data_IF_164067435205
#
_entry.id   IF_164067435205
#
_cell.length_a   1.000
_cell.length_b   1.000
_cell.length_c   1.000
_cell.angle_alpha   90.00
_cell.angle_beta   90.00
_cell.angle_gamma   90.00
#
_symmetry.space_group_name_H-M   'P 1'
#
loop_
_entity.id
_entity.type
_entity.pdbx_description
1 polymer ?
#
# COMPACT_ATOMS: atom_id res chain seq x y z
N UNK A 1 30.05 7.49 11.78
CA UNK A 1 29.71 7.15 10.96
C UNK A 1 29.48 7.74 9.61
N UNK A 2 28.29 8.87 9.75
CA UNK A 2 27.45 9.81 9.35
C UNK A 2 28.79 11.05 9.16
N UNK A 3 29.93 11.35 10.19
CA UNK A 3 30.85 12.26 9.94
C UNK A 3 32.01 11.74 8.79
N UNK A 4 31.90 10.23 8.65
CA UNK A 4 33.25 10.12 7.80
C UNK A 4 32.50 9.80 6.35
N UNK A 5 30.52 9.34 6.33
CA UNK A 5 30.45 9.15 4.89
C UNK A 5 28.79 9.83 4.96
N UNK A 6 28.51 10.81 4.82
CA UNK A 6 27.27 11.73 5.33
C UNK A 6 25.81 10.72 4.55
N UNK A 7 26.45 9.97 3.56
CA UNK A 7 25.03 9.59 2.48
C UNK A 7 25.27 8.10 2.79
N UNK A 8 25.78 7.77 4.21
CA UNK A 8 25.55 6.39 4.44
C UNK A 8 24.06 5.93 5.12
N UNK A 9 23.69 5.03 4.65
CA UNK A 9 22.08 4.62 5.45
C UNK A 9 22.41 3.51 6.73
N UNK A 10 22.09 4.11 7.60
CA UNK A 10 21.96 2.76 8.77
C UNK A 10 20.64 2.29 9.06
N UNK A 11 20.55 1.22 8.91
CA UNK A 11 19.19 0.11 8.83
C UNK A 11 19.38 -0.84 10.45
N UNK A 12 18.54 -0.80 10.70
CA UNK A 12 18.37 -1.30 11.78
C UNK A 12 16.89 -2.44 11.75
N UNK A 13 17.24 -3.67 12.63
CA UNK A 13 16.56 -4.61 12.87
C UNK A 13 15.85 -4.55 14.05
N UNK A 14 14.44 -4.00 14.52
CA UNK A 14 14.13 -3.42 15.67
C UNK A 14 12.74 -3.96 15.56
N UNK A 15 11.88 -4.46 16.37
CA UNK A 15 10.42 -4.35 16.51
C UNK A 15 10.34 -3.73 17.30
N UNK A 16 8.84 -3.03 16.78
CA UNK A 16 7.36 -2.10 17.34
C UNK A 16 8.36 -0.40 17.28
N UNK A 17 7.73 0.50 18.41
CA UNK A 17 7.77 1.62 18.06
C UNK A 17 9.21 1.77 19.35
N UNK A 18 9.79 2.44 18.78
CA UNK A 18 11.56 2.54 20.23
C UNK A 18 11.57 3.88 19.59
N UNK A 19 12.31 4.36 20.54
CA UNK A 19 12.90 6.32 20.63
C UNK A 19 14.42 5.61 20.09
N UNK A 20 14.64 5.67 18.54
CA UNK A 20 15.73 5.72 17.63
C UNK A 20 16.11 6.40 17.38
N UNK A 21 17.33 6.85 17.86
CA UNK A 21 18.22 8.16 17.16
C UNK A 21 19.33 7.90 16.23
N UNK A 22 19.89 6.20 15.94
CA UNK A 22 21.01 5.76 15.21
C UNK A 22 20.84 5.39 13.78
N UNK A 23 19.64 5.37 13.53
CA UNK A 23 18.98 4.73 12.43
C UNK A 23 18.44 6.20 11.62
N UNK A 24 18.72 5.20 10.33
CA UNK A 24 17.67 6.12 9.28
C UNK A 24 16.38 5.24 8.34
N UNK A 25 16.49 3.80 8.70
CA UNK A 25 15.66 2.47 8.05
C UNK A 25 15.28 2.01 9.15
N UNK A 26 14.03 1.22 9.71
CA UNK A 26 13.76 0.14 10.38
C UNK A 26 13.43 -0.66 9.77
N UNK A 27 13.31 -2.61 10.17
CA UNK A 27 12.84 -3.55 9.68
C UNK A 27 10.84 -3.28 10.11
N UNK A 28 10.08 -4.06 9.51
CA UNK A 28 8.54 -3.55 9.61
C UNK A 28 8.08 -4.88 10.64
N UNK A 29 8.73 -5.73 11.60
CA UNK A 29 8.42 -6.84 12.20
C UNK A 29 7.17 -6.44 12.90
N UNK A 30 6.84 -5.10 13.32
CA UNK A 30 4.85 -4.50 13.77
C UNK A 30 4.24 -4.74 12.87
N UNK A 31 4.52 -4.64 11.40
CA UNK A 31 3.79 -4.35 10.60
C UNK A 31 3.27 -6.14 10.01
N UNK A 32 3.99 -7.11 10.29
CA UNK A 32 3.91 -8.56 9.90
C UNK A 32 2.63 -8.80 10.32
N UNK A 33 1.87 -8.70 11.51
CA UNK A 33 0.48 -9.46 11.92
C UNK A 33 -0.83 -8.72 10.87
N UNK A 34 -0.44 -7.91 10.00
CA UNK A 34 -1.13 -6.79 9.54
C UNK A 34 -1.59 -7.91 8.34
N UNK A 35 -0.53 -8.96 8.25
CA UNK A 35 -1.27 -9.20 6.58
C UNK A 35 -2.19 -10.96 6.87
N UNK A 36 -1.61 -11.36 8.37
CA UNK A 36 -2.58 -12.44 8.94
C UNK A 36 -4.09 -11.79 9.04
N UNK A 37 -4.50 -10.47 9.42
CA UNK A 37 -5.25 -9.46 9.40
C UNK A 37 -6.03 -9.03 8.28
N UNK A 38 -5.35 -8.68 7.13
CA UNK A 38 -6.01 -8.09 5.92
C UNK A 38 -6.35 -9.39 5.13
N UNK A 39 -5.75 -10.70 5.38
CA UNK A 39 -5.73 -11.53 4.77
C UNK A 39 -5.84 -13.02 5.15
N UNK A 40 -6.95 -13.90 4.95
CA UNK A 40 -7.03 -15.37 5.11
C UNK A 40 -6.21 -15.67 5.58
N UNK A 41 -5.29 -16.83 6.36
CA UNK A 41 -4.16 -17.89 6.87
C UNK A 41 -4.89 -19.17 5.91
N UNK A 42 -4.84 -19.49 4.49
CA UNK A 42 -5.01 -20.92 4.18
C UNK A 42 -4.21 -21.97 4.55
N UNK A 43 -2.74 -21.65 4.91
CA UNK A 43 -2.45 -23.26 5.50
C UNK A 43 -2.40 -23.24 7.16
N UNK A 44 -2.58 -24.33 7.25
CA UNK A 44 -2.51 -25.00 8.76
C UNK A 44 -1.66 -25.00 9.28
N UNK A 45 -0.24 -24.83 8.76
CA UNK A 45 0.94 -24.22 9.57
C UNK A 45 1.23 -22.95 10.25
N UNK A 46 0.33 -22.03 9.62
CA UNK A 46 0.21 -20.41 9.68
C UNK A 46 -0.92 -20.46 10.79
N UNK A 47 -1.57 -21.24 11.60
CA UNK A 47 -3.05 -20.91 12.45
C UNK A 47 -2.34 -20.04 13.50
N UNK A 48 -1.31 -20.08 13.99
CA UNK A 48 -1.03 -19.56 15.04
C UNK A 48 -0.73 -18.11 14.69
N UNK A 49 -0.80 -17.26 13.48
CA UNK A 49 -0.79 -16.14 13.28
C UNK A 49 -2.50 -15.88 12.62
N UNK A 50 -3.56 -16.37 12.84
CA UNK A 50 -4.92 -16.05 12.83
C UNK A 50 -5.09 -15.16 14.16
N UNK A 51 -5.85 -14.31 14.14
CA UNK A 51 -6.17 -13.42 15.10
C UNK A 51 -6.94 -14.51 16.38
N UNK A 52 -6.41 -14.70 17.68
CA UNK A 52 -6.68 -15.56 18.72
C UNK A 52 -8.66 -15.69 18.99
N UNK A 53 -8.86 -14.03 18.91
CA UNK A 53 -10.55 -13.97 19.08
C UNK A 53 -11.10 -14.34 17.52
N UNK A 54 -10.38 -14.25 16.60
CA UNK A 54 -11.22 -14.67 15.31
C UNK A 54 -11.48 -13.41 14.58
N UNK A 55 -11.30 -12.88 15.31
CA UNK A 55 -11.54 -11.09 14.32
C UNK A 55 -10.13 -10.74 14.18
N UNK A 56 -10.18 -10.03 12.95
CA UNK A 56 -9.29 -9.25 11.61
C UNK A 56 -9.70 -8.11 11.91
N UNK A 57 -8.86 -7.19 11.83
CA UNK A 57 -9.15 -5.77 11.75
C UNK A 57 -9.30 -5.88 10.34
N UNK A 58 -10.14 -4.69 9.64
CA UNK A 58 -10.65 -3.57 8.19
C UNK A 58 -9.43 -3.51 7.46
N UNK A 59 -9.39 -3.52 6.39
CA UNK A 59 -8.60 -2.25 5.75
C UNK A 59 -8.16 -1.14 5.79
N UNK A 60 -9.66 -0.40 6.40
CA UNK A 60 -9.72 1.18 7.47
C UNK A 60 -9.17 0.89 8.50
N UNK A 61 -8.97 -0.08 9.28
CA UNK A 61 -8.59 -0.17 11.02
C UNK A 61 -6.71 -0.11 10.59
N UNK A 62 -6.00 -1.09 9.33
CA UNK A 62 -5.34 -1.22 9.11
C UNK A 62 -4.09 0.03 8.46
N UNK A 63 -5.07 1.21 7.91
CA UNK A 63 -4.26 2.30 7.54
C UNK A 63 -4.45 3.26 8.27
N UNK A 64 -5.91 3.16 9.31
CA UNK A 64 -5.65 4.27 10.87
C UNK A 64 -4.67 3.27 11.74
N UNK A 65 -4.22 2.31 11.94
CA UNK A 65 -3.33 2.02 12.36
C UNK A 65 -2.01 2.49 11.92
N UNK A 66 -1.62 2.43 10.79
CA UNK A 66 -0.29 2.67 9.95
C UNK A 66 -0.24 4.37 9.84
N UNK A 67 -1.27 5.13 9.95
CA UNK A 67 -1.02 6.47 10.51
C UNK A 67 -0.70 6.38 11.61
N UNK A 68 -1.18 6.15 12.53
CA UNK A 68 -0.57 6.19 14.38
C UNK A 68 0.98 5.51 14.32
N UNK A 69 1.09 4.61 13.32
CA UNK A 69 2.47 4.17 13.74
C UNK A 69 3.62 5.09 12.86
N UNK A 70 3.32 6.04 11.84
CA UNK A 70 3.85 7.26 11.73
C UNK A 70 4.27 8.26 12.65
N UNK A 71 2.87 8.71 13.49
CA UNK A 71 3.03 9.78 14.33
C UNK A 71 3.74 9.27 15.66
N UNK A 72 3.92 7.97 15.91
CA UNK A 72 4.70 7.58 16.98
C UNK A 72 6.33 7.01 16.46
N UNK A 73 6.67 7.23 15.40
CA UNK A 73 8.34 7.56 15.04
C UNK A 73 8.79 8.32 14.76
N UNK A 74 9.81 8.82 15.68
CA UNK A 74 10.80 9.94 15.42
C UNK A 74 11.00 10.54 13.63
N UNK A 75 10.86 11.74 13.57
CA UNK A 75 11.12 12.28 12.42
C UNK A 75 11.99 12.36 11.88
N UNK A 76 12.07 11.95 9.92
CA UNK A 76 13.29 11.43 9.20
C UNK A 76 13.63 9.98 9.62
N UNK A 77 13.13 9.17 10.15
CA UNK A 77 13.17 7.92 10.50
C UNK A 77 11.80 7.02 9.17
N UNK A 78 12.47 5.88 8.26
CA UNK A 78 11.61 5.03 7.40
C UNK A 78 11.39 3.98 8.01
N UNK A 79 10.07 3.16 7.96
CA UNK A 79 10.37 1.81 7.75
C UNK A 79 10.50 1.07 6.37
N UNK A 80 11.78 0.05 6.32
CA UNK A 80 11.80 -0.53 4.95
C UNK A 80 10.18 -1.79 5.18
N UNK A 81 9.63 -1.97 4.28
CA UNK A 81 8.88 -3.27 3.99
C UNK A 81 9.03 -4.27 3.12
N UNK A 82 8.68 -5.38 4.37
CA UNK A 82 8.61 -6.48 3.06
C UNK A 82 7.89 -7.36 3.55
N UNK A 83 7.29 -8.31 2.60
CA UNK A 83 5.96 -9.50 2.79
C UNK A 83 7.04 -10.42 3.07
N UNK A 84 8.10 -10.84 2.76
CA UNK A 84 8.95 -11.98 3.19
C UNK A 84 10.71 -11.38 3.45
N UNK A 85 10.80 -12.35 5.08
CA UNK A 85 12.36 -12.06 5.07
C UNK A 85 12.77 -13.47 5.51
N UNK A 86 14.01 -13.64 5.65
CA UNK A 86 14.75 -14.94 6.39
C UNK A 86 13.79 -15.21 7.75
N UNK A 87 14.01 -14.29 8.52
CA UNK A 87 13.39 -14.86 9.77
C UNK A 87 11.55 -14.92 9.49
N UNK A 88 10.66 -14.19 9.00
CA UNK A 88 9.30 -14.58 8.39
C UNK A 88 9.17 -15.78 7.55
N UNK A 89 10.77 -16.53 7.10
CA UNK A 89 10.41 -17.49 5.82
C UNK A 89 10.70 -18.76 7.34
N UNK A 90 11.22 -18.43 8.43
CA UNK A 90 12.00 -19.46 9.30
C UNK A 90 10.82 -19.14 9.94
N UNK A 91 10.21 -18.71 10.36
CA UNK A 91 9.12 -18.52 11.89
C UNK A 91 8.36 -19.67 12.03
N UNK A 92 8.00 -20.41 13.00
CA UNK A 92 7.19 -21.56 13.12
C UNK A 92 8.20 -22.89 12.52
N UNK A 93 9.60 -22.96 11.95
CA UNK A 93 10.43 -23.85 11.38
C UNK A 93 9.53 -24.28 10.00
N UNK A 94 9.46 -23.37 9.68
CA UNK A 94 8.11 -23.40 8.57
C UNK A 94 8.65 -23.49 7.11
N UNK A 95 9.87 -23.06 7.12
CA UNK A 95 10.67 -23.06 5.52
C UNK A 95 9.22 -22.24 4.42
N UNK A 96 8.58 -21.39 4.46
CA UNK A 96 7.83 -20.70 4.14
C UNK A 96 7.33 -19.92 3.79
N UNK A 97 6.88 -19.81 2.16
CA UNK A 97 6.74 -18.19 1.58
C UNK A 97 5.74 -18.03 2.12
N UNK A 98 5.36 -16.55 2.07
CA UNK A 98 3.72 -16.07 2.42
C UNK A 98 2.41 -15.75 1.00
N UNK A 99 3.66 -16.62 -0.02
CA UNK A 99 2.41 -17.21 -1.29
C UNK A 99 1.98 -18.36 -0.57
N UNK A 100 2.64 -19.24 -0.18
CA UNK A 100 2.09 -20.67 -0.14
C UNK A 100 1.35 -20.73 1.86
N UNK A 101 1.32 -19.93 2.14
CA UNK A 101 0.32 -19.77 3.14
C UNK A 101 -0.63 -18.61 3.04
N UNK A 102 -0.84 -17.67 2.33
CA UNK A 102 -2.20 -17.09 1.96
C UNK A 102 -2.64 -17.17 0.74
N UNK A 103 -1.75 -17.80 -0.38
CA UNK A 103 -1.82 -18.19 -1.87
C UNK A 103 -1.46 -17.05 -2.34
N UNK A 104 -1.20 -17.15 -4.19
CA UNK A 104 -0.24 -16.78 -5.14
C UNK A 104 -1.28 -15.42 -5.27
N UNK A 105 -2.32 -15.17 -5.71
CA UNK A 105 -3.42 -13.92 -5.88
C UNK A 105 -2.95 -13.08 -4.35
N UNK A 106 -3.31 -13.31 -3.20
CA UNK A 106 -3.52 -12.64 -2.03
C UNK A 106 -1.89 -12.41 -1.71
N UNK A 107 -1.26 -12.87 -1.48
CA UNK A 107 0.51 -12.57 -1.51
C UNK A 107 0.70 -11.22 -2.66
N UNK A 108 0.53 -11.55 -3.44
CA UNK A 108 0.45 -10.47 -4.92
C UNK A 108 0.40 -8.97 -4.26
N UNK A 109 -1.09 -8.90 -4.03
CA UNK A 109 -1.37 -7.57 -3.34
C UNK A 109 -0.75 -7.25 -1.63
N UNK A 110 -1.17 -8.46 -1.17
CA UNK A 110 0.59 -7.65 0.22
C UNK A 110 1.70 -7.47 -0.31
N UNK A 111 2.21 -8.20 -1.30
CA UNK A 111 3.24 -7.28 -1.94
C UNK A 111 3.57 -6.13 -2.21
N UNK A 112 2.24 -5.56 -3.41
CA UNK A 112 1.88 -4.60 -3.55
C UNK A 112 1.83 -3.28 -2.13
N UNK A 113 0.73 -3.79 -1.22
CA UNK A 113 0.65 -3.26 -0.06
C UNK A 113 1.88 -2.56 0.21
N UNK A 114 2.93 -3.04 0.57
CA UNK A 114 4.27 -2.82 1.07
C UNK A 114 5.15 -2.45 0.30
N UNK A 115 5.00 -2.92 -1.17
CA UNK A 115 5.30 -1.70 -2.27
C UNK A 115 5.03 -0.39 -2.37
N UNK A 116 3.74 0.05 -2.18
CA UNK A 116 3.03 1.35 -2.15
C UNK A 116 3.15 1.83 -0.28
N UNK A 117 3.56 1.21 0.59
CA UNK A 117 3.50 2.19 1.49
C UNK A 117 4.93 2.97 1.28
N UNK A 118 4.91 4.33 2.80
CA UNK A 118 5.90 5.19 2.37
C UNK A 118 7.10 4.24 3.34
N UNK A 119 7.92 4.65 2.57
CA UNK A 119 9.36 4.14 2.80
C UNK A 119 9.93 3.65 2.00
N UNK A 120 11.08 2.80 2.21
CA UNK A 120 11.62 1.89 1.13
C UNK A 120 11.05 0.53 1.17
N UNK A 121 10.86 -0.36 0.27
CA UNK A 121 10.71 -2.01 -0.17
C UNK A 121 11.56 -2.53 -0.01
N UNK A 122 11.60 -3.69 0.57
CA UNK A 122 12.41 -4.76 0.76
C UNK A 122 11.94 -6.15 0.00
N UNK A 123 12.83 -7.06 -0.93
CA UNK A 123 12.31 -8.13 -0.96
C UNK A 123 13.43 -9.53 -0.44
N UNK A 124 12.73 -10.25 0.05
CA UNK A 124 13.56 -11.40 0.27
C UNK A 124 13.50 -12.62 -1.06
N UNK A 125 14.89 -13.24 -1.50
CA UNK A 125 14.94 -13.73 -2.44
C UNK A 125 14.19 -15.25 -2.35
N UNK A 126 13.47 -14.94 -3.74
CA UNK A 126 12.78 -16.44 -3.75
C UNK A 126 11.05 -16.03 -3.37
N UNK A 127 10.85 -15.03 -3.04
CA UNK A 127 9.19 -14.43 -2.40
C UNK A 127 8.70 -14.23 -3.66
N UNK A 128 9.09 -13.74 -4.80
CA UNK A 128 8.83 -13.58 -5.78
C UNK A 128 8.72 -14.73 -7.05
N UNK A 129 8.71 -15.93 -6.79
CA UNK A 129 8.75 -17.01 -7.28
C UNK A 129 7.10 -16.73 -7.61
N UNK A 130 7.22 -17.38 -8.96
CA UNK A 130 5.52 -17.12 -9.58
C UNK A 130 4.72 -16.11 -9.17
N UNK A 131 5.37 -14.59 -9.39
CA UNK A 131 4.77 -13.51 -9.38
C UNK A 131 5.76 -12.62 -9.89
N UNK A 132 6.91 -13.25 -11.01
CA UNK A 132 7.98 -11.99 -10.89
C UNK A 132 7.58 -10.67 -12.15
N UNK A 133 6.74 -10.95 -13.12
CA UNK A 133 6.13 -9.47 -13.78
C UNK A 133 5.33 -9.04 -13.06
N UNK A 134 4.65 -9.73 -11.95
CA UNK A 134 3.77 -9.11 -10.99
C UNK A 134 4.67 -7.93 -10.22
N UNK A 135 5.74 -8.73 -9.59
CA UNK A 135 6.74 -7.74 -9.03
C UNK A 135 7.16 -6.44 -10.18
N UNK A 136 7.85 -7.23 -10.69
CA UNK A 136 8.33 -6.22 -11.86
C UNK A 136 7.09 -5.19 -12.08
N UNK A 137 6.10 -5.15 -12.95
CA UNK A 137 5.26 -4.35 -12.88
C UNK A 137 5.33 -3.01 -11.79
N UNK A 138 4.86 -3.77 -10.73
CA UNK A 138 4.83 -3.00 -9.58
C UNK A 138 5.98 -1.91 -8.82
N UNK A 139 7.31 -3.02 -9.20
CA UNK A 139 8.76 -2.00 -8.75
C UNK A 139 8.73 -1.31 -9.37
N UNK A 140 8.37 -1.21 -11.08
CA UNK A 140 8.91 -0.35 -12.17
C UNK A 140 7.56 0.92 -12.05
N UNK A 141 6.27 0.70 -11.83
CA UNK A 141 4.72 1.73 -11.63
C UNK A 141 5.27 2.59 -10.23
N UNK A 142 6.37 2.32 -8.49
CA UNK A 142 6.60 2.47 -8.01
C UNK A 142 7.87 4.24 -8.41
N UNK A 143 8.86 2.98 -8.84
CA UNK A 143 9.95 4.11 -9.57
C UNK A 143 9.89 5.06 -10.80
N UNK A 144 8.82 4.65 -11.90
CA UNK A 144 8.53 5.84 -12.79
C UNK A 144 7.49 6.98 -12.20
N UNK A 145 6.72 6.91 -11.27
CA UNK A 145 5.77 7.77 -10.48
C UNK A 145 6.33 8.43 -9.46
N UNK A 146 6.74 10.09 -9.87
CA UNK A 146 7.07 10.59 -8.75
C UNK A 146 6.23 10.91 -7.35
N UNK A 147 5.42 11.43 -7.49
CA UNK A 147 4.27 10.43 -6.08
C UNK A 147 4.60 9.25 -5.47
N UNK A 148 4.73 8.02 -6.04
CA UNK A 148 4.81 7.03 -5.09
C UNK A 148 6.47 6.75 -5.10
N UNK A 149 7.60 7.65 -5.60
CA UNK A 149 8.55 7.26 -4.62
C UNK A 149 8.98 8.59 -3.80
N UNK A 150 8.58 9.79 -4.10
CA UNK A 150 9.35 10.84 -3.65
C UNK A 150 8.63 11.62 -2.98
N UNK A 151 7.29 11.13 -3.14
CA UNK A 151 5.91 11.92 -2.53
C UNK A 151 5.19 11.74 -1.03
N UNK A 152 5.26 12.52 -0.37
CA UNK A 152 4.39 12.28 1.05
C UNK A 152 3.13 11.26 0.83
N UNK A 153 2.66 10.93 1.75
CA UNK A 153 1.37 9.65 1.84
C UNK A 153 1.07 9.86 3.24
N UNK A 154 -0.74 9.58 2.62
CA UNK A 154 -1.41 9.50 3.65
C UNK A 154 -2.29 9.11 3.39
N UNK A 155 -2.51 7.84 4.80
CA UNK A 155 -3.46 6.23 4.48
C UNK A 155 -4.74 6.70 4.71
N UNK A 156 -5.36 7.90 5.32
CA UNK A 156 -6.51 8.16 6.23
C UNK A 156 -7.66 9.17 5.45
N UNK A 157 -6.79 10.31 4.22
CA UNK A 157 -6.99 10.89 3.57
C UNK A 157 -8.62 10.58 2.58
N UNK A 158 -7.82 9.12 2.13
CA UNK A 158 -9.19 8.68 1.20
C UNK A 158 -10.27 8.04 1.86
N UNK A 159 -11.61 8.37 1.92
CA UNK A 159 -12.22 7.63 2.73
C UNK A 159 -13.06 6.33 1.83
N UNK A 160 -13.67 5.07 2.46
CA UNK A 160 -13.80 4.46 1.35
C UNK A 160 -15.35 4.03 1.87
N UNK A 161 -15.95 3.45 0.96
CA UNK A 161 -17.40 2.77 1.61
C UNK A 161 -17.45 1.50 1.74
N UNK A 162 -16.01 0.70 1.41
CA UNK A 162 -15.91 -0.91 1.90
C UNK A 162 -15.16 -0.69 2.55
N UNK A 163 -14.72 -1.27 3.61
CA UNK A 163 -13.98 -1.69 4.97
C UNK A 163 -12.29 -2.13 3.92
N UNK A 164 -12.50 -3.46 3.03
CA UNK A 164 -11.86 -3.99 3.04
C UNK A 164 -11.04 -3.21 1.52
N UNK A 165 -11.53 -2.16 1.52
CA UNK A 165 -10.69 -1.81 0.18
C UNK A 165 -9.72 -0.67 0.89
N UNK A 166 -8.32 -0.18 0.86
CA UNK A 166 -7.40 -0.09 1.16
C UNK A 166 -6.73 0.96 0.25
N UNK A 167 -6.63 1.97 0.80
CA UNK A 167 -6.14 3.14 -0.18
C UNK A 167 -4.90 4.20 0.36
N UNK A 168 -4.33 4.53 -0.29
CA UNK A 168 -2.98 5.32 0.39
C UNK A 168 -3.34 6.70 -0.87
N UNK A 169 -3.25 8.21 -0.34
CA UNK A 169 -3.18 8.86 -1.34
C UNK A 169 -1.28 9.25 -1.23
N UNK A 170 -0.99 9.86 -2.45
CA UNK A 170 0.44 10.02 -2.55
C UNK A 170 0.55 11.30 -3.51
N UNK A 171 1.67 12.45 -2.92
CA UNK A 171 1.21 13.41 -3.32
C UNK A 171 2.98 14.11 -3.53
N UNK A 172 2.66 14.72 -4.84
CA UNK A 172 4.33 15.14 -4.75
C UNK A 172 4.15 16.83 -6.21
N UNK A 173 4.79 17.52 -5.92
CA UNK A 173 4.68 18.85 -6.25
C UNK A 173 3.32 19.03 -7.26
N UNK A 174 2.07 18.83 -6.27
CA UNK A 174 0.60 19.16 -6.98
C UNK A 174 0.17 17.96 -7.76
N UNK A 175 0.69 17.09 -7.74
CA UNK A 175 0.43 15.81 -8.65
C UNK A 175 0.37 14.72 -7.56
N UNK A 176 -1.06 14.20 -7.80
CA UNK A 176 -1.82 13.26 -6.74
C UNK A 176 -1.95 11.75 -7.33
N UNK A 177 -1.56 10.79 -6.35
CA UNK A 177 -1.87 9.36 -7.52
C UNK A 177 -2.50 8.82 -6.02
N UNK A 178 -3.77 7.86 -6.21
CA UNK A 178 -4.36 7.24 -4.93
C UNK A 178 -4.18 5.75 -5.38
N UNK A 179 -3.13 4.84 -4.74
CA UNK A 179 -3.57 3.31 -4.83
C UNK A 179 -4.62 2.88 -4.12
N UNK A 180 -5.10 2.15 -4.55
CA UNK A 180 -6.32 1.49 -4.25
C UNK A 180 -5.87 -0.20 -4.14
N UNK A 181 -6.13 -1.10 -2.93
CA UNK A 181 -6.49 -2.20 -2.95
C UNK A 181 -7.22 -2.96 -2.43
N UNK A 182 -8.18 -4.20 -2.98
CA UNK A 182 -9.12 -5.05 -2.53
C UNK A 182 -8.57 -6.01 -1.96
N UNK A 183 -8.93 -6.07 -0.87
CA UNK A 183 -8.70 -7.12 0.06
C UNK A 183 -9.68 -7.87 -0.07
N UNK A 184 -10.51 -7.85 -0.35
CA UNK A 184 -11.85 -8.73 -0.34
C UNK A 184 -11.58 -9.93 -0.95
N UNK A 185 -12.03 -11.03 -0.85
CA UNK A 185 -12.13 -12.38 -1.51
C UNK A 185 -13.13 -12.37 -2.44
N UNK A 186 -13.94 -11.71 -2.69
CA UNK A 186 -14.93 -11.50 -3.64
C UNK A 186 -14.90 -10.15 -4.27
N UNK A 187 -15.40 -10.07 -5.65
CA UNK A 187 -15.89 -8.52 -6.71
C UNK A 187 -16.68 -7.97 -5.71
N UNK A 188 -15.88 -6.72 -5.50
CA UNK A 188 -16.42 -5.76 -4.66
C UNK A 188 -16.46 -4.23 -5.78
N UNK A 189 -18.08 -3.27 -5.44
CA UNK A 189 -17.98 -2.00 -5.86
C UNK A 189 -17.67 -1.28 -4.42
N UNK A 190 -16.98 -0.54 -4.73
CA UNK A 190 -16.82 0.49 -3.96
C UNK A 190 -16.78 1.79 -4.29
N UNK A 191 -16.95 3.29 -3.40
CA UNK A 191 -16.71 4.48 -3.46
C UNK A 191 -15.72 5.14 -2.81
N UNK A 192 -14.85 5.61 -3.50
CA UNK A 192 -13.70 6.28 -2.79
C UNK A 192 -13.93 8.01 -2.62
N UNK A 193 -14.02 8.33 -1.35
CA UNK A 193 -14.72 9.71 -1.23
C UNK A 193 -13.26 10.46 -1.58
N UNK A 194 -13.09 11.85 -1.91
CA UNK A 194 -11.93 12.74 -2.15
C UNK A 194 -11.99 13.61 -1.46
N UNK A 195 -11.13 14.19 -0.73
CA UNK A 195 -11.19 15.97 -0.12
C UNK A 195 -10.69 16.55 -1.13
N UNK A 196 -11.63 16.93 -1.69
CA UNK A 196 -11.05 18.16 -3.27
C UNK A 196 -10.18 19.17 -2.67
N UNK A 197 -10.77 20.00 -1.53
CA UNK A 197 -9.56 20.69 -1.26
C UNK A 197 -8.69 20.50 -0.46
N UNK A 198 -8.44 19.72 0.17
CA UNK A 198 -7.06 19.59 1.04
C UNK A 198 -6.69 18.94 -0.19
N UNK A 199 -6.73 18.41 -1.64
CA UNK A 199 -6.02 18.16 -2.71
C UNK A 199 -5.84 19.19 -4.02
N UNK A 200 -6.73 20.46 -3.40
CA UNK A 200 -6.86 21.34 -4.22
C UNK A 200 -6.85 21.39 -5.73
N UNK A 201 -7.91 20.87 -5.54
CA UNK A 201 -8.45 20.27 -7.00
C UNK A 201 -9.71 21.39 -7.23
N UNK A 202 -9.53 21.90 -8.40
CA UNK A 202 -10.18 23.31 -8.93
C UNK A 202 -11.61 22.51 -9.19
N UNK A 203 -12.84 23.23 -8.37
CA UNK A 203 -13.93 22.33 -9.41
C UNK A 203 -14.43 22.91 -9.99
N UNK A 204 -13.66 23.98 -11.28
CA UNK A 204 -14.18 24.13 -12.32
C UNK A 204 -13.59 23.54 -13.60
N UNK A 205 -11.95 23.36 -13.01
CA UNK A 205 -11.18 22.56 -14.20
C UNK A 205 -11.62 21.38 -14.37
N UNK A 206 -11.31 20.81 -15.68
CA UNK A 206 -11.48 19.44 -15.88
C UNK A 206 -10.05 18.54 -15.96
N UNK A 207 -10.26 17.38 -15.19
CA UNK A 207 -9.30 16.20 -15.01
C UNK A 207 -9.42 14.65 -16.21
N UNK A 208 -8.81 14.40 -15.72
CA UNK A 208 -8.51 13.02 -15.96
C UNK A 208 -7.97 11.90 -14.92
N UNK A 209 -8.48 10.89 -15.28
CA UNK A 209 -7.77 9.44 -14.35
C UNK A 209 -7.67 8.92 -14.88
N UNK A 210 -6.48 8.00 -14.45
CA UNK A 210 -5.85 7.20 -15.90
C UNK A 210 -5.40 5.91 -14.32
N UNK A 211 -5.86 4.96 -14.26
CA UNK A 211 -5.43 3.82 -13.84
C UNK A 211 -4.13 2.72 -14.35
N UNK A 212 -2.58 3.16 -13.99
CA UNK A 212 -2.02 3.15 -14.46
C UNK A 212 -0.97 1.30 -14.31
N UNK A 213 -1.53 0.97 -13.54
CA UNK A 213 -2.26 -0.53 -12.73
C UNK A 213 -2.89 -1.48 -14.11
N UNK A 214 -4.05 -0.85 -13.98
CA UNK A 214 -5.02 -1.63 -15.39
C UNK A 214 -4.64 -0.78 -16.40
N UNK A 215 -3.89 -0.08 -16.89
CA UNK A 215 -3.50 0.90 -18.37
C UNK A 215 -4.61 1.28 -19.04
N UNK A 216 -5.38 1.72 -18.31
CA UNK A 216 -7.11 2.49 -18.32
C UNK A 216 -7.55 3.51 -17.86
N UNK A 217 -8.14 4.34 -18.62
CA UNK A 217 -8.51 5.81 -18.38
C UNK A 217 -10.76 5.16 -17.23
N UNK A 218 -10.26 5.68 -16.51
CA UNK A 218 -11.78 5.68 -15.90
C UNK A 218 -12.36 6.40 -16.73
N UNK A 219 -13.93 5.66 -16.94
CA UNK A 219 -14.81 6.80 -16.95
C UNK A 219 -16.65 6.78 -16.41
N UNK A 220 -16.82 7.93 -16.27
CA UNK A 220 -18.09 8.61 -15.90
C UNK A 220 -18.68 7.81 -16.25
N UNK A 221 -20.40 8.02 -15.27
CA UNK A 221 -21.16 6.90 -15.93
C UNK A 221 -21.62 6.87 -17.11
N UNK A 222 -21.35 7.82 -17.77
CA UNK A 222 -22.04 8.39 -18.93
C UNK A 222 -20.91 8.10 -20.01
N UNK A 223 -19.86 7.33 -19.90
CA UNK A 223 -18.88 6.99 -20.52
C UNK A 223 -17.79 8.08 -20.95
N UNK A 224 -17.78 8.98 -20.11
CA UNK A 224 -16.69 10.45 -20.42
C UNK A 224 -15.53 9.86 -19.68
N UNK A 225 -14.29 10.01 -20.12
CA UNK A 225 -13.17 9.78 -19.48
C UNK A 225 -12.65 11.15 -18.86
N UNK A 226 -13.30 12.45 -19.03
CA UNK A 226 -13.07 13.57 -18.18
C UNK A 226 -14.02 13.80 -17.63
N UNK A 227 -13.28 14.36 -16.20
CA UNK A 227 -14.00 14.85 -14.73
C UNK A 227 -14.01 16.12 -14.70
N UNK A 228 -15.16 16.71 -14.39
CA UNK A 228 -15.09 18.52 -13.62
C UNK A 228 -14.70 17.91 -12.53
N UNK A 229 -13.67 18.95 -11.83
CA UNK A 229 -13.48 18.86 -10.46
C UNK A 229 -14.32 18.67 -8.94
N UNK A 230 -14.90 19.16 -9.80
CA UNK A 230 -16.72 19.26 -8.79
C UNK A 230 -17.02 17.23 -8.71
N UNK A 231 -17.05 16.44 -9.60
CA UNK A 231 -17.11 15.60 -10.26
C UNK A 231 -16.54 14.29 -9.36
N UNK A 232 -14.96 14.63 -9.06
CA UNK A 232 -14.44 14.09 -8.57
C UNK A 232 -14.12 13.45 -6.76
N UNK A 233 -15.17 14.38 -6.08
CA UNK A 233 -15.05 14.19 -4.60
C UNK A 233 -15.60 12.67 -4.82
N UNK A 234 -16.42 11.91 -5.37
CA UNK A 234 -16.76 10.40 -5.13
C UNK A 234 -16.66 9.84 -6.58
N UNK A 235 -15.32 8.92 -6.21
CA UNK A 235 -15.47 8.05 -7.50
C UNK A 235 -15.76 6.63 -7.15
N UNK A 236 -16.58 6.29 -8.06
CA UNK A 236 -16.73 4.30 -7.81
C UNK A 236 -16.39 3.30 -8.56
N UNK A 237 -15.68 2.51 -8.13
CA UNK A 237 -14.79 1.30 -8.52
C UNK A 237 -15.47 0.05 -8.80
N UNK A 238 -15.24 -0.83 -9.83
CA UNK A 238 -15.50 -1.82 -9.33
C UNK A 238 -14.04 -2.92 -9.53
N UNK A 239 -14.25 -3.59 -8.61
CA UNK A 239 -12.62 -4.43 -8.09
C UNK A 239 -13.42 -5.82 -8.23
N UNK A 240 -11.88 -6.50 -8.69
CA UNK A 240 -12.01 -8.47 -8.63
C UNK A 240 -11.27 -8.39 -7.18
N UNK A 241 -11.60 -9.63 -6.81
CA UNK A 241 -10.75 -10.25 -5.15
C UNK A 241 -9.55 -9.73 -5.51
N UNK A 242 -8.61 -9.69 -4.58
CA UNK A 242 -7.37 -9.43 -4.53
C UNK A 242 -6.54 -8.53 -5.86
N UNK A 243 -7.24 -7.40 -6.08
CA UNK A 243 -7.23 -6.50 -7.27
C UNK A 243 -6.47 -4.83 -6.62
N UNK A 244 -5.98 -4.64 -7.65
CA UNK A 244 -4.91 -3.10 -7.32
C UNK A 244 -5.47 -2.52 -8.74
N UNK A 245 -5.71 -1.13 -8.18
CA UNK A 245 -5.91 -0.02 -9.07
C UNK A 245 -4.79 1.14 -8.65
N UNK A 246 -4.35 2.35 -9.01
CA UNK A 246 -3.31 2.97 -9.71
C UNK A 246 -3.65 4.47 -9.99
N UNK A 247 -4.55 4.98 -9.39
CA UNK A 247 -5.38 6.46 -9.58
C UNK A 247 -4.28 7.46 -10.06
N UNK A 248 -3.85 8.00 -11.16
CA UNK A 248 -3.61 9.18 -11.15
C UNK A 248 -4.18 10.22 -11.74
N UNK A 249 -4.81 11.70 -10.89
CA UNK A 249 -5.77 12.45 -11.21
C UNK A 249 -4.28 13.56 -11.61
N UNK A 250 -4.79 14.06 -13.02
CA UNK A 250 -4.55 14.71 -13.70
C UNK A 250 -5.19 15.96 -13.93
N UNK A 251 -4.71 17.32 -14.60
CA UNK A 251 -5.71 18.66 -14.60
C UNK A 251 -5.34 18.35 -16.49
N UNK A 252 -6.50 18.30 -17.33
CA UNK A 252 -6.15 18.93 -18.59
C UNK A 252 -5.99 20.06 -18.61
N UNK A 253 -4.91 20.56 -19.23
CA UNK A 253 -4.43 21.45 -20.05
C UNK A 253 -5.37 21.90 -20.88
#
# INVERSE_FOLDING_TARGET
MKKIKPDVALYIENPGPSLIRSADFLYNYDEQWLFSALVPVKAERFAGMRPADGKSITAREAAEWLEQRELALPEGILKAHHLDSHDTFEWGELGQFRREAFGLQPSRVLFAFCAFLGGPVMNYVGGEVSSEEFYKRILNIRRSIPELTLGSWNYTAIKTSDEMIFTILRSYRGNHSIVVINFNSRPTKADLFIPLKDLCIDPHATYEIYDVFNERYLKSLNGRTAFKGSELSTLSLEMEPYSICILQIRKRS
#
